data_IF_598641906145
#
_entry.id   IF_598641906145
#
_cell.length_a   1.000
_cell.length_b   1.000
_cell.length_c   1.000
_cell.angle_alpha   90.00
_cell.angle_beta   90.00
_cell.angle_gamma   90.00
#
_symmetry.space_group_name_H-M   'P 1'
#
loop_
_entity.id
_entity.type
_entity.pdbx_description
1 polymer ?
#
# COMPACT_ATOMS: atom_id res chain seq x y z
N UNK A 1 -17.51 2.14 -7.44
CA UNK A 1 -16.63 3.62 -8.00
C UNK A 1 -15.27 3.67 -8.08
N UNK A 2 -15.11 4.00 -9.09
CA UNK A 2 -13.52 4.75 -8.69
C UNK A 2 -13.39 5.95 -8.28
N UNK A 3 -12.15 6.16 -7.19
CA UNK A 3 -12.16 7.26 -6.93
C UNK A 3 -10.24 7.99 -6.91
N UNK A 4 -10.39 9.17 -7.07
CA UNK A 4 -9.12 9.64 -7.73
C UNK A 4 -8.14 9.08 -6.58
N UNK A 5 -6.68 8.92 -7.14
CA UNK A 5 -5.63 8.44 -6.16
C UNK A 5 -4.54 9.85 -6.87
N UNK A 6 -3.17 9.69 -5.65
CA UNK A 6 -2.48 10.55 -5.56
C UNK A 6 -2.74 11.45 -4.82
N UNK A 7 -2.29 13.19 -5.62
CA UNK A 7 -1.77 13.97 -4.52
C UNK A 7 -3.58 14.39 -4.33
N UNK A 8 -4.45 13.51 -3.91
CA UNK A 8 -5.98 14.03 -3.81
C UNK A 8 -6.33 13.45 -2.01
N UNK A 9 -7.47 14.65 -1.37
CA UNK A 9 -7.37 14.49 0.19
C UNK A 9 -6.39 14.52 0.55
N UNK A 10 -5.90 13.55 2.08
CA UNK A 10 -4.95 13.29 2.77
C UNK A 10 -3.52 13.16 1.97
N UNK A 11 -3.75 12.68 0.45
CA UNK A 11 -2.34 12.17 -0.26
C UNK A 11 -1.97 13.75 -0.89
N UNK A 12 -2.34 15.12 -0.98
CA UNK A 12 -2.32 16.28 -1.19
C UNK A 12 -0.61 16.69 -0.59
N UNK A 13 -0.40 16.56 0.38
CA UNK A 13 1.14 16.60 1.15
C UNK A 13 1.62 15.64 1.32
N UNK A 14 1.57 14.30 0.63
CA UNK A 14 2.10 13.18 0.68
C UNK A 14 3.53 13.38 0.01
N UNK A 15 4.87 12.89 0.46
CA UNK A 15 6.08 12.47 0.09
C UNK A 15 6.22 10.95 -0.04
N UNK A 16 6.03 10.39 -1.10
CA UNK A 16 6.36 9.08 -0.84
C UNK A 16 8.01 8.55 -1.95
N UNK A 17 8.80 7.62 -1.15
CA UNK A 17 10.50 7.74 -1.06
C UNK A 17 10.80 8.86 -2.25
N UNK A 18 10.32 10.27 -1.68
CA UNK A 18 11.25 11.24 -2.21
C UNK A 18 10.52 11.81 -3.21
N UNK A 19 9.36 11.04 -3.86
CA UNK A 19 8.58 11.63 -4.93
C UNK A 19 7.49 12.27 -4.76
N UNK A 20 7.11 12.63 -5.26
CA UNK A 20 5.06 13.30 -4.74
C UNK A 20 4.73 11.79 -5.01
N UNK A 21 4.00 11.51 -4.05
CA UNK A 21 3.08 10.59 -3.38
C UNK A 21 1.88 10.76 -2.71
N UNK A 22 1.05 10.13 -2.40
CA UNK A 22 -0.39 10.16 -1.66
C UNK A 22 -1.14 8.58 -1.63
N UNK A 23 -2.90 8.77 -2.08
CA UNK A 23 -3.00 8.00 -2.17
C UNK A 23 -3.03 6.76 -3.33
N UNK A 24 -2.97 5.56 -2.90
CA UNK A 24 -2.84 4.33 -4.00
C UNK A 24 -3.69 3.63 -3.61
N UNK A 25 -4.06 2.60 -4.43
CA UNK A 25 -4.91 1.33 -4.43
C UNK A 25 -4.87 0.17 -5.66
N UNK A 26 -5.31 -1.32 -4.91
CA UNK A 26 -4.79 -2.06 -6.19
C UNK A 26 -5.78 -3.19 -4.80
N UNK A 27 -6.25 -4.53 -5.87
CA UNK A 27 -7.13 -5.21 -5.59
C UNK A 27 -6.41 -7.02 -6.24
N UNK A 28 -6.59 -7.72 -5.25
CA UNK A 28 -6.99 -9.33 -5.87
C UNK A 28 -8.06 -9.62 -5.85
N UNK A 29 -8.09 -11.00 -7.01
CA UNK A 29 -9.62 -11.87 -6.69
C UNK A 29 -8.30 -12.82 -6.96
N UNK A 30 -9.49 -14.02 -5.74
CA UNK A 30 -8.79 -15.09 -5.61
C UNK A 30 -10.21 -16.17 -5.71
N UNK A 31 -9.40 -17.26 -6.07
CA UNK A 31 -10.93 -18.42 -6.45
C UNK A 31 -11.01 -19.18 -5.08
N UNK A 32 -12.08 -19.09 -4.18
CA UNK A 32 -11.74 -20.09 -3.24
C UNK A 32 -13.52 -20.79 -3.02
N UNK A 33 -13.32 -21.70 -2.69
CA UNK A 33 -14.49 -23.01 -3.11
C UNK A 33 -15.81 -22.65 -4.18
N UNK A 34 -15.26 -22.13 -4.99
CA UNK A 34 -15.97 -21.85 -6.39
C UNK A 34 -16.53 -20.29 -6.12
N UNK A 35 -16.51 -19.86 -5.63
CA UNK A 35 -16.60 -18.20 -5.26
C UNK A 35 -15.41 -17.50 -5.36
N UNK A 36 -15.61 -15.82 -6.30
CA UNK A 36 -14.63 -14.85 -6.29
C UNK A 36 -14.70 -14.25 -4.13
N UNK A 37 -13.74 -14.26 -4.60
CA UNK A 37 -13.61 -12.92 -2.92
C UNK A 37 -12.32 -12.31 -3.32
N UNK A 38 -12.39 -10.95 -2.74
CA UNK A 38 -11.42 -9.82 -3.29
C UNK A 38 -10.45 -9.30 -1.87
N UNK A 39 -9.12 -9.23 -2.32
CA UNK A 39 -8.24 -8.25 -1.11
C UNK A 39 -7.26 -7.09 -2.00
N UNK A 40 -8.26 -6.06 -0.97
CA UNK A 40 -7.85 -4.94 -1.57
C UNK A 40 -6.84 -4.29 -0.37
N UNK A 41 -6.66 -3.97 -1.34
CA UNK A 41 -5.07 -2.90 -0.91
C UNK A 41 -5.74 -1.01 -1.07
N UNK A 42 -5.30 -0.03 -0.16
CA UNK A 42 -5.45 1.10 -0.14
C UNK A 42 -4.58 1.61 0.95
N UNK A 43 -3.41 2.73 0.39
CA UNK A 43 -2.44 3.43 0.90
C UNK A 43 -2.82 5.01 0.95
N UNK A 44 -2.37 5.55 2.22
CA UNK A 44 -1.53 6.66 2.31
C UNK A 44 -0.15 7.30 2.32
N UNK A 45 0.62 7.03 1.17
CA UNK A 45 2.16 6.96 1.36
C UNK A 45 2.73 8.37 0.94
N UNK A 46 3.94 8.30 2.58
CA UNK A 46 4.15 9.36 2.73
C UNK A 46 5.78 8.65 3.35
N UNK A 47 6.62 8.22 2.84
CA UNK A 47 7.45 7.50 3.18
C UNK A 47 8.74 7.28 3.00
N UNK A 48 9.93 7.04 3.38
CA UNK A 48 10.87 6.56 1.88
C UNK A 48 11.93 7.55 1.79
N UNK A 49 13.10 7.38 0.90
CA UNK A 49 13.92 8.37 0.32
C UNK A 49 14.01 7.93 -1.25
N UNK A 50 14.90 8.72 -1.88
CA UNK A 50 14.43 8.66 -3.58
C UNK A 50 15.62 7.26 -3.96
N UNK A 51 16.64 7.37 -3.47
CA UNK A 51 17.54 6.68 -3.52
C UNK A 51 17.64 4.77 -3.64
N UNK A 52 16.70 4.50 -2.76
CA UNK A 52 15.71 3.34 -1.95
C UNK A 52 14.74 2.58 -3.33
N UNK A 53 13.86 3.47 -3.93
CA UNK A 53 12.65 3.40 -4.67
C UNK A 53 13.25 1.77 -5.67
N UNK A 54 12.43 0.82 -5.36
CA UNK A 54 12.11 -0.25 -6.17
C UNK A 54 11.18 -0.51 -7.09
N UNK A 55 11.45 -0.46 -8.27
CA UNK A 55 10.08 -1.31 -8.91
C UNK A 55 10.25 -2.63 -9.77
N UNK A 56 9.50 -3.42 -9.96
CA UNK A 56 9.87 -4.87 -10.67
C UNK A 56 11.28 -4.85 -10.67
N UNK A 57 11.56 -5.13 -9.08
CA UNK A 57 13.37 -5.64 -8.84
C UNK A 57 14.34 -4.57 -9.36
N UNK A 58 14.16 -3.67 -9.99
CA UNK A 58 15.12 -2.61 -10.22
C UNK A 58 14.91 -1.34 -9.37
N UNK A 59 16.13 -0.99 -9.10
CA UNK A 59 16.56 0.10 -8.38
C UNK A 59 16.34 1.34 -9.13
N UNK A 60 15.56 1.91 -9.51
CA UNK A 60 15.24 2.98 -10.37
C UNK A 60 15.44 4.17 -9.49
N UNK A 61 15.68 4.34 -8.26
CA UNK A 61 15.84 5.35 -7.09
C UNK A 61 17.02 5.86 -7.33
N UNK A 62 18.15 4.92 -7.79
CA UNK A 62 19.62 5.57 -7.83
C UNK A 62 19.63 6.46 -9.13
N UNK A 63 18.59 5.78 -9.99
CA UNK A 63 18.64 7.20 -11.54
C UNK A 63 18.07 8.71 -11.03
N UNK A 64 16.53 7.90 -10.39
CA UNK A 64 16.16 9.18 -9.60
C UNK A 64 17.21 10.27 -8.89
N UNK A 65 17.98 9.86 -8.07
CA UNK A 65 19.05 10.32 -7.01
C UNK A 65 19.90 11.47 -7.81
N UNK A 66 20.23 10.84 -9.18
CA UNK A 66 21.21 11.63 -9.65
C UNK A 66 20.48 12.62 -10.25
N UNK A 67 19.49 13.18 -10.29
CA UNK A 67 18.47 13.90 -11.29
C UNK A 67 17.87 14.99 -9.27
N UNK A 68 18.46 15.11 -9.18
CA UNK A 68 18.13 15.48 -7.50
C UNK A 68 19.15 15.31 -6.48
N UNK A 69 18.75 16.70 -5.42
CA UNK A 69 19.67 16.42 -4.00
C UNK A 69 18.80 15.23 -3.15
N UNK A 70 20.18 14.73 -2.57
CA UNK A 70 19.87 13.75 -1.60
C UNK A 70 18.74 13.81 -0.69
N UNK A 71 17.64 13.49 -0.01
CA UNK A 71 16.69 13.67 0.95
C UNK A 71 16.65 13.19 1.93
N UNK A 72 16.43 13.02 3.46
CA UNK A 72 16.17 12.43 4.16
C UNK A 72 15.40 11.24 4.73
N UNK A 73 15.08 10.13 4.62
CA UNK A 73 14.19 9.11 5.10
C UNK A 73 13.06 10.28 6.32
N UNK A 74 12.46 10.57 5.85
CA UNK A 74 11.30 11.07 7.20
C UNK A 74 9.73 10.69 6.43
N UNK A 75 8.87 10.29 7.20
CA UNK A 75 7.62 10.22 7.23
C UNK A 75 7.22 8.87 7.75
N UNK A 76 5.90 8.82 6.94
CA UNK A 76 4.91 7.42 7.55
C UNK A 76 4.48 6.76 5.96
N UNK A 77 3.66 5.71 6.95
CA UNK A 77 2.57 5.16 5.39
C UNK A 77 1.30 4.22 6.44
N UNK A 78 0.28 4.96 5.98
CA UNK A 78 -1.04 4.12 6.34
C UNK A 78 -1.32 3.07 5.47
N UNK A 79 -1.33 1.57 5.63
CA UNK A 79 -1.46 0.71 4.85
C UNK A 79 -3.22 -0.11 5.25
N UNK A 80 -4.05 0.20 4.35
CA UNK A 80 -5.07 -0.85 4.72
C UNK A 80 -5.57 -1.89 3.95
N UNK A 81 -5.89 -2.58 4.28
CA UNK A 81 -6.46 -4.12 3.65
C UNK A 81 -7.56 -4.29 3.94
N UNK A 82 -8.45 -4.45 3.23
CA UNK A 82 -9.97 -5.02 2.87
C UNK A 82 -10.65 -6.26 1.95
N UNK A 83 -10.95 -6.96 2.63
CA UNK A 83 -11.10 -8.41 2.12
C UNK A 83 -12.94 -8.58 2.51
N UNK A 84 -13.69 -9.81 1.56
CA UNK A 84 -14.82 -10.12 1.95
C UNK A 84 -14.19 -11.61 1.92
N UNK A 85 -13.29 -12.26 2.36
CA UNK A 85 -12.63 -13.33 3.26
C UNK A 85 -12.82 -13.33 4.26
N UNK A 86 -13.82 -14.60 4.91
CA UNK A 86 -14.05 -14.57 6.14
C UNK A 86 -12.79 -14.63 6.94
N UNK A 87 -12.25 -14.07 8.06
CA UNK A 87 -10.92 -13.70 8.34
C UNK A 87 -10.96 -13.48 10.05
N UNK A 88 -10.85 -14.64 10.86
CA UNK A 88 -10.68 -14.21 12.09
C UNK A 88 -9.75 -13.40 12.96
N UNK A 89 -9.94 -12.36 13.84
CA UNK A 89 -9.05 -11.53 13.86
C UNK A 89 -7.39 -12.11 14.05
N UNK A 90 -7.24 -13.20 14.57
CA UNK A 90 -5.67 -13.68 14.57
C UNK A 90 -5.25 -13.24 12.88
N UNK A 91 -5.99 -14.16 11.80
CA UNK A 91 -5.83 -13.74 11.31
C UNK A 91 -5.66 -12.95 10.17
N UNK A 92 -6.52 -11.82 10.32
CA UNK A 92 -5.89 -10.13 10.01
C UNK A 92 -5.27 -9.82 10.61
N UNK A 93 -4.86 -9.43 11.96
CA UNK A 93 -3.35 -9.57 12.14
C UNK A 93 -2.18 -10.21 11.45
N UNK A 94 -1.94 -11.27 10.80
CA UNK A 94 -1.54 -12.07 10.03
C UNK A 94 -1.23 -10.98 8.89
N UNK A 95 -2.12 -11.72 8.26
CA UNK A 95 -2.33 -10.49 6.81
C UNK A 95 -1.57 -9.07 6.67
N UNK A 96 -2.11 -8.13 8.32
CA UNK A 96 -1.64 -7.22 8.54
C UNK A 96 -0.33 -6.93 8.33
N UNK A 97 0.64 -7.82 8.80
CA UNK A 97 1.98 -8.31 8.88
C UNK A 97 2.61 -8.24 7.80
N UNK A 98 2.16 -9.22 6.58
CA UNK A 98 2.60 -8.88 5.57
C UNK A 98 3.19 -7.36 4.74
N UNK A 99 1.95 -6.40 4.98
CA UNK A 99 2.31 -4.92 4.35
C UNK A 99 3.84 -4.72 4.84
N UNK A 100 4.80 -5.54 5.35
CA UNK A 100 5.75 -4.85 5.62
C UNK A 100 6.68 -5.64 4.88
N UNK A 101 6.49 -6.45 4.06
CA UNK A 101 7.28 -7.15 2.63
C UNK A 101 6.77 -6.11 1.55
N UNK A 102 5.66 -5.86 1.21
CA UNK A 102 5.41 -4.66 0.12
C UNK A 102 6.20 -3.64 0.62
N UNK A 103 6.66 -3.07 1.54
CA UNK A 103 7.04 -2.22 1.88
C UNK A 103 8.85 -1.92 1.33
N UNK A 104 9.41 -3.71 1.73
CA UNK A 104 10.84 -4.18 1.44
C UNK A 104 10.99 -4.11 0.03
N UNK A 105 9.85 -4.67 -0.86
CA UNK A 105 9.60 -4.70 -2.49
C UNK A 105 10.00 -3.40 -3.02
N UNK A 106 9.24 -2.40 -2.67
CA UNK A 106 8.93 -1.29 -3.20
C UNK A 106 10.47 -0.16 -2.29
N UNK A 107 11.62 -1.05 -1.49
CA UNK A 107 12.73 -0.69 -1.36
C UNK A 107 12.65 0.57 0.12
N UNK A 108 11.97 0.49 1.01
CA UNK A 108 11.84 1.04 2.41
C UNK A 108 12.53 -0.38 3.19
N UNK A 109 13.52 0.05 3.93
CA UNK A 109 13.81 -0.32 4.81
C UNK A 109 13.37 -0.29 6.44
N UNK A 110 11.67 0.47 6.45
CA UNK A 110 11.31 0.73 7.93
C UNK A 110 12.16 1.41 8.69
N UNK A 111 12.66 2.81 8.60
CA UNK A 111 13.62 3.27 9.24
C UNK A 111 13.45 3.85 10.45
N UNK A 112 13.95 3.77 11.37
CA UNK A 112 13.53 4.35 12.73
C UNK A 112 12.90 5.77 12.82
N UNK A 113 12.81 6.57 12.33
CA UNK A 113 11.74 7.46 12.07
C UNK A 113 10.65 7.31 11.79
N UNK A 114 9.94 6.01 11.07
CA UNK A 114 9.03 5.86 10.39
C UNK A 114 8.29 5.07 11.19
N UNK A 115 6.39 5.73 11.36
CA UNK A 115 5.78 5.42 12.26
C UNK A 115 4.22 4.90 11.40
N UNK A 116 5.30 3.35 10.59
CA UNK A 116 4.31 2.75 9.82
C UNK A 116 2.63 1.99 10.27
N UNK A 117 1.94 2.18 10.24
CA UNK A 117 0.71 2.15 10.29
C UNK A 117 -0.25 1.32 9.34
N UNK A 118 -0.30 -0.58 9.43
CA UNK A 118 -1.10 -1.67 8.68
C UNK A 118 -2.14 -1.85 9.59
N UNK A 119 -3.80 -1.61 8.69
CA UNK A 119 -4.91 -2.38 9.58
C UNK A 119 -5.21 -3.10 8.58
N UNK A 120 -5.59 -4.35 8.86
CA UNK A 120 -6.79 -5.06 8.19
C UNK A 120 -8.01 -5.50 8.46
N UNK A 121 -9.19 -5.52 7.83
CA UNK A 121 -10.36 -5.87 8.21
C UNK A 121 -10.84 -6.57 7.19
N UNK A 122 -12.22 -7.40 7.69
CA UNK A 122 -13.09 -8.15 6.72
C UNK A 122 -14.62 -7.81 7.00
N UNK A 123 -15.28 -7.77 5.56
CA UNK A 123 -16.78 -7.43 5.60
C UNK A 123 -17.72 -8.66 5.58
N UNK A 124 -16.77 -10.22 5.45
CA UNK A 124 -17.26 -11.23 5.46
C UNK A 124 -18.59 -11.45 6.79
N UNK A 125 -17.97 -11.09 7.95
CA UNK A 125 -18.13 -11.24 9.77
C UNK A 125 -18.95 -9.99 9.44
N UNK A 126 -19.98 -9.51 9.73
CA UNK A 126 -20.90 -8.83 9.93
C UNK A 126 -21.51 -8.97 11.75
N UNK A 127 -21.02 -8.16 12.10
CA UNK A 127 -21.46 -7.93 14.03
C UNK A 127 -22.80 -7.55 13.61
N UNK A 128 -24.01 -7.69 14.01
CA UNK A 128 -25.46 -6.52 14.44
C UNK A 128 -24.89 -5.35 15.25
N UNK A 129 -25.24 -4.29 15.24
CA UNK A 129 -25.47 -3.04 16.12
C UNK A 129 -26.42 -3.42 17.31
N UNK A 130 -27.46 -4.19 17.36
CA UNK A 130 -28.63 -4.91 18.11
C UNK A 130 -28.81 -6.73 17.85
N UNK A 131 -28.38 -7.22 18.92
CA UNK A 131 -28.18 -8.41 18.51
C UNK A 131 -29.65 -9.16 19.98
N UNK A 132 -30.43 -10.18 19.42
CA UNK A 132 -31.32 -10.64 19.98
C UNK A 132 -30.58 -12.30 20.73
N UNK A 133 -29.56 -12.78 20.67
CA UNK A 133 -28.65 -13.42 21.25
C UNK A 133 -27.29 -13.01 21.49
N UNK A 134 -26.83 -13.37 23.08
CA UNK A 134 -25.49 -13.08 23.44
C UNK A 134 -24.45 -13.80 22.18
N UNK A 135 -24.66 -14.69 21.42
CA UNK A 135 -23.83 -15.54 21.12
C UNK A 135 -23.95 -15.15 19.41
N UNK A 136 -23.24 -15.21 18.84
CA UNK A 136 -22.96 -15.15 17.10
C UNK A 136 -22.33 -16.16 16.56
N UNK A 137 -22.82 -16.65 15.16
CA UNK A 137 -21.94 -17.45 14.67
C UNK A 137 -20.80 -16.94 13.63
N UNK A 138 -19.67 -16.88 13.67
CA UNK A 138 -18.04 -16.34 12.80
C UNK A 138 -18.20 -17.40 11.85
N UNK A 139 -17.68 -17.02 10.85
CA UNK A 139 -16.84 -18.28 9.56
C UNK A 139 -15.57 -17.49 9.85
N UNK A 140 -15.01 -18.61 9.18
CA UNK A 140 -13.15 -18.59 9.62
C UNK A 140 -12.66 -19.15 8.48
N UNK A 141 -11.99 -18.72 7.58
CA UNK A 141 -11.08 -19.42 6.29
C UNK A 141 -9.99 -20.55 7.16
N UNK A 142 -9.94 -21.66 6.29
CA UNK A 142 -9.20 -22.64 6.98
C UNK A 142 -7.79 -22.13 6.84
N UNK A 143 -7.09 -22.19 7.81
CA UNK A 143 -5.97 -21.70 8.50
C UNK A 143 -4.44 -22.23 7.39
N UNK A 144 -4.86 -23.41 7.02
CA UNK A 144 -3.66 -24.53 5.82
C UNK A 144 -3.55 -23.78 4.84
N UNK A 145 -4.92 -22.70 4.05
CA UNK A 145 -4.47 -22.03 2.72
C UNK A 145 -4.23 -20.68 2.98
N UNK A 146 -3.87 -20.20 4.16
CA UNK A 146 -3.73 -18.77 4.14
C UNK A 146 -3.35 -17.92 3.24
N UNK A 147 -2.02 -18.85 2.75
CA UNK A 147 -1.21 -18.25 2.36
C UNK A 147 -1.35 -17.69 0.68
N UNK A 148 -2.21 -17.82 -0.18
CA UNK A 148 -2.84 -17.47 -1.14
C UNK A 148 -3.62 -15.83 -0.91
N UNK A 149 -3.73 -15.62 0.46
CA UNK A 149 -4.74 -14.29 0.86
C UNK A 149 -2.84 -13.53 1.30
N UNK A 150 -2.01 -14.42 1.67
CA UNK A 150 -0.83 -13.58 1.90
C UNK A 150 -0.39 -13.03 1.05
N UNK A 151 0.04 -13.52 0.02
CA UNK A 151 0.39 -13.34 -1.35
C UNK A 151 -0.02 -12.32 -2.38
N UNK A 152 -1.95 -12.31 -2.07
CA UNK A 152 -2.73 -11.71 -2.73
C UNK A 152 -2.32 -10.33 -2.12
N UNK A 153 -2.14 -10.02 -0.42
CA UNK A 153 -1.94 -8.94 0.43
C UNK A 153 -0.77 -8.20 -0.25
N UNK A 154 0.14 -9.00 0.01
CA UNK A 154 1.59 -8.10 -0.80
C UNK A 154 1.62 -7.71 -2.11
N UNK A 155 1.07 -8.35 -2.56
CA UNK A 155 1.09 -7.81 -4.28
C UNK A 155 0.00 -6.56 -4.39
N UNK A 156 -1.26 -6.86 -3.97
CA UNK A 156 -2.26 -5.57 -3.86
C UNK A 156 -1.53 -4.47 -3.22
N UNK A 157 -0.54 -4.65 -2.31
CA UNK A 157 0.00 -3.81 -1.48
C UNK A 157 1.06 -3.05 -1.70
N UNK A 158 2.30 -3.73 -2.30
CA UNK A 158 3.21 -3.29 -3.77
C UNK A 158 2.62 -2.30 -4.63
N UNK A 159 1.24 -3.27 -5.28
CA UNK A 159 0.97 -1.98 -6.26
C UNK A 159 0.14 -0.93 -6.26
N UNK A 160 -0.15 -0.86 -4.93
CA UNK A 160 -1.22 0.59 -4.34
C UNK A 160 -0.06 1.17 -4.61
N UNK A 161 1.07 0.47 -3.27
CA UNK A 161 2.19 1.80 -3.31
C UNK A 161 2.98 2.64 -5.09
N UNK A 162 2.98 1.55 -5.76
CA UNK A 162 3.17 1.98 -6.76
C UNK A 162 2.21 2.83 -7.71
N UNK A 163 1.03 2.39 -7.30
CA UNK A 163 -0.10 3.65 -7.84
C UNK A 163 0.08 4.72 -7.77
N UNK A 164 0.14 4.97 -5.85
CA UNK A 164 0.39 6.36 -4.98
C UNK A 164 1.51 7.14 -6.08
N UNK A 165 2.57 7.01 -6.47
CA UNK A 165 3.60 7.27 -7.26
C UNK A 165 3.38 7.33 -8.55
N UNK A 166 3.02 6.60 -8.93
CA UNK A 166 2.37 6.53 -10.37
C UNK A 166 1.40 8.19 -10.55
N UNK A 167 0.42 8.13 -10.18
CA UNK A 167 -0.62 9.34 -10.25
C UNK A 167 -0.54 10.56 -9.56
N UNK A 168 0.70 10.14 -8.74
CA UNK A 168 1.26 11.39 -7.98
C UNK A 168 2.09 12.29 -8.60
N UNK A 169 1.19 13.58 -9.52
CA UNK A 169 1.68 14.40 -10.21
C UNK A 169 2.88 15.39 -9.37
N UNK A 170 3.26 16.08 -10.33
CA UNK A 170 4.37 17.45 -9.44
C UNK A 170 3.26 18.30 -9.00
N UNK A 171 3.49 18.41 -7.59
CA UNK A 171 2.91 19.84 -6.69
C UNK A 171 3.52 20.55 -6.54
N UNK A 172 3.33 21.82 -6.40
CA UNK A 172 3.86 23.06 -5.57
C UNK A 172 2.72 23.32 -4.82
N UNK A 173 3.53 23.31 -3.07
CA UNK A 173 3.04 23.55 -2.27
C UNK A 173 3.12 24.73 -1.62
N UNK A 174 3.06 25.21 -0.65
CA UNK A 174 3.09 26.31 0.20
C UNK A 174 4.27 26.74 0.12
N UNK A 175 4.86 28.19 0.03
CA UNK A 175 5.89 29.09 -0.25
C UNK A 175 7.14 28.29 -1.24
N UNK A 176 6.21 28.19 -2.17
CA UNK A 176 6.39 27.29 -3.76
C UNK A 176 7.31 25.69 -3.88
N UNK A 177 7.36 25.39 -2.49
CA UNK A 177 8.40 23.82 -2.70
C UNK A 177 7.41 23.12 -3.35
N UNK A 178 8.31 22.54 -4.58
CA UNK A 178 7.90 21.50 -5.37
C UNK A 178 8.15 20.30 -5.19
N UNK A 179 7.36 19.40 -4.76
CA UNK A 179 7.65 18.09 -5.00
C UNK A 179 7.50 17.11 -6.56
N UNK A 180 8.13 16.64 -7.21
CA UNK A 180 8.27 16.25 -8.56
C UNK A 180 7.38 14.63 -8.44
N UNK A 181 6.55 14.64 -9.27
CA UNK A 181 6.20 13.32 -9.53
C UNK A 181 7.12 12.15 -10.24
N UNK A 182 6.54 11.07 -10.23
CA UNK A 182 7.46 9.65 -10.70
C UNK A 182 7.51 10.24 -12.41
N UNK A 183 6.61 10.50 -13.32
CA UNK A 183 6.61 10.01 -14.41
C UNK A 183 7.42 12.13 -15.26
N UNK A 184 7.96 12.72 -14.22
CA UNK A 184 8.91 13.88 -14.57
C UNK A 184 10.50 13.43 -14.47
N UNK A 185 10.35 11.77 -14.32
CA UNK A 185 12.01 11.56 -14.25
C UNK A 185 12.52 10.88 -15.56
N UNK A 186 13.36 11.27 -16.10
CA UNK A 186 13.66 10.23 -17.26
C UNK A 186 14.22 9.04 -16.86
N UNK A 187 14.10 7.94 -17.13
CA UNK A 187 14.14 6.57 -16.12
C UNK A 187 14.83 5.83 -17.89
N UNK A 188 15.99 5.06 -17.37
CA UNK A 188 16.35 3.93 -18.30
C UNK A 188 15.33 3.05 -19.03
N UNK A 189 14.99 2.64 -20.27
CA UNK A 189 14.35 1.69 -20.53
C UNK A 189 15.00 0.09 -19.74
N UNK A 190 13.73 -0.44 -19.26
CA UNK A 190 14.12 -1.54 -19.12
C UNK A 190 14.69 -2.48 -19.93
N UNK A 191 16.38 -2.87 -20.20
CA UNK A 191 16.58 -3.57 -21.51
C UNK A 191 15.70 -4.87 -21.18
N UNK A 192 15.95 -5.30 -22.74
CA UNK A 192 14.84 -6.00 -23.37
C UNK A 192 15.66 -7.25 -23.43
#
# INVERSE_FOLDING_TARGET
EDFAEGAVGGGTGMCCLGLKGGIGSASRVLKIDGGDYTVGALVMANFGSAGNLVIGGRHVGREIQRQKEAEKDQGSIILLIATDIPLSERQLKRVARRASISLGRTGSFMGNGSGDIAIAFTTANRVPHYSRTDILPLRMFFDENIDMVFEAAVEAMEEAILSALYHGETTTGVRGNTVRGLRSYQLEEAGR
#
